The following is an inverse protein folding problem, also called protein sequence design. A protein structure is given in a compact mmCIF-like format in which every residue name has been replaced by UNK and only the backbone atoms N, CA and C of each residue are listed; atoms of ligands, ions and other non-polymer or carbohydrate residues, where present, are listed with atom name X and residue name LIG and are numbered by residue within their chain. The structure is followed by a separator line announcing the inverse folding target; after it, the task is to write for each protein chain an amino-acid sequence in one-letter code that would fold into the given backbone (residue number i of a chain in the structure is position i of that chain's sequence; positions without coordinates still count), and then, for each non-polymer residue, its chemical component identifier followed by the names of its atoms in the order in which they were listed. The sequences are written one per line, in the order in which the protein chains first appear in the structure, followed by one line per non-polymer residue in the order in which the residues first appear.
data_IF_928225844421
#
_entry.id   IF_928225844421
#
_cell.length_a   1.000
_cell.length_b   1.000
_cell.length_c   1.000
_cell.angle_alpha   90.00
_cell.angle_beta   90.00
_cell.angle_gamma   90.00
#
_symmetry.space_group_name_H-M   'P 1'
#
loop_
_entity.id
_entity.type
_entity.pdbx_description
1 polymer ?
#
# COMPACT_ATOMS: atom_id res chain seq x y z
N UNK A 1 -10.13 10.00 8.27
CA UNK A 1 -9.69 9.34 7.14
C UNK A 1 -9.88 7.71 7.35
N UNK A 2 -10.65 6.93 6.46
CA UNK A 2 -10.99 6.07 6.39
C UNK A 2 -9.83 4.78 5.81
N UNK A 3 -9.71 4.25 7.22
CA UNK A 3 -8.30 3.52 6.75
C UNK A 3 -8.78 2.37 5.62
N UNK A 4 -9.76 1.62 5.34
CA UNK A 4 -10.61 0.59 4.20
C UNK A 4 -10.18 1.36 3.09
N UNK A 5 -10.81 2.77 2.97
CA UNK A 5 -10.84 3.48 1.86
C UNK A 5 -9.20 4.07 1.31
N UNK A 6 -8.27 4.71 2.36
CA UNK A 6 -7.28 4.79 2.16
C UNK A 6 -6.16 3.37 1.66
N UNK A 7 -6.06 2.48 2.10
CA UNK A 7 -5.40 1.27 1.89
C UNK A 7 -5.70 0.93 0.29
N UNK A 8 -7.13 0.72 -0.22
CA UNK A 8 -7.61 0.79 -1.41
C UNK A 8 -7.20 1.52 -2.45
N UNK A 9 -7.25 2.60 -2.02
CA UNK A 9 -6.37 3.85 -3.05
C UNK A 9 -4.76 3.73 -2.91
N UNK A 10 -4.35 3.10 -1.83
CA UNK A 10 -2.64 2.52 -1.82
C UNK A 10 -2.68 1.51 -3.30
N UNK A 11 -3.48 0.56 -2.59
CA UNK A 11 -3.34 -0.14 -3.44
C UNK A 11 -3.62 -0.22 -4.96
N UNK A 12 -4.71 0.77 -5.45
CA UNK A 12 -4.79 1.02 -7.06
C UNK A 12 -3.86 2.31 -7.31
N UNK A 13 -3.34 2.46 -6.93
CA UNK A 13 -1.88 3.39 -7.19
C UNK A 13 -1.24 2.34 -7.49
N UNK A 14 -0.98 1.60 -6.68
CA UNK A 14 0.28 0.81 -6.78
C UNK A 14 0.18 0.02 -7.38
N UNK A 15 -0.79 -0.63 -8.24
CA UNK A 15 -0.83 -1.79 -9.43
C UNK A 15 -0.99 -0.60 -10.64
N UNK A 16 -1.75 0.78 -10.51
CA UNK A 16 -1.57 1.19 -11.65
C UNK A 16 0.22 1.50 -11.88
N UNK A 17 0.94 1.77 -11.14
CA UNK A 17 2.44 1.90 -11.47
C UNK A 17 3.08 0.90 -11.51
N UNK A 18 2.71 0.08 -11.47
CA UNK A 18 3.42 -1.81 -11.28
C UNK A 18 4.41 -1.70 -10.70
N UNK A 19 4.20 -1.25 -9.36
CA UNK A 19 4.69 -1.79 -8.20
C UNK A 19 4.76 -2.99 -7.01
N UNK A 20 5.19 -3.85 -6.92
CA UNK A 20 5.06 -4.45 -5.93
C UNK A 20 5.11 -4.18 -4.46
N UNK A 21 4.06 -4.76 -3.82
CA UNK A 21 4.28 -4.53 -2.26
C UNK A 21 5.55 -3.62 -1.46
N UNK A 22 6.86 -4.51 -1.92
CA UNK A 22 7.83 -4.54 -1.49
C UNK A 22 8.57 -3.34 -1.92
N UNK A 23 8.42 -2.84 -3.19
CA UNK A 23 8.52 -1.48 -4.08
C UNK A 23 7.90 -0.66 -3.80
N UNK A 24 7.08 -0.39 -3.22
CA UNK A 24 6.51 0.30 -3.10
C UNK A 24 6.92 0.84 -1.11
N UNK A 25 7.10 -0.33 -0.32
CA UNK A 25 7.56 -0.02 0.72
C UNK A 25 8.86 0.82 0.78
N UNK A 26 9.47 0.23 0.37
CA UNK A 26 10.37 1.10 -0.18
C UNK A 26 11.45 2.21 -0.68
N UNK A 27 10.11 2.66 -1.49
CA UNK A 27 9.85 3.81 -1.87
C UNK A 27 9.48 4.82 -0.97
N UNK A 28 8.70 4.81 -0.34
CA UNK A 28 8.04 4.89 1.34
C UNK A 28 8.75 4.80 2.26
N UNK A 29 10.25 3.94 2.23
CA UNK A 29 11.03 3.62 3.48
C UNK A 29 10.28 3.36 5.06
N UNK A 30 8.99 2.30 4.26
CA UNK A 30 8.23 1.86 5.21
C UNK A 30 8.30 0.29 5.24
N UNK A 31 7.86 -0.99 6.05
CA UNK A 31 8.01 -2.29 5.87
C UNK A 31 6.84 -2.73 4.62
N UNK A 32 7.05 -3.58 3.59
CA UNK A 32 6.35 -4.38 3.32
C UNK A 32 4.91 -4.72 3.88
N UNK A 33 5.08 -5.14 4.89
CA UNK A 33 4.27 -5.69 6.00
C UNK A 33 3.40 -4.37 6.42
N UNK A 34 3.55 -3.05 6.45
CA UNK A 34 2.79 -2.20 6.60
C UNK A 34 1.74 -1.91 5.70
N UNK A 35 2.35 -2.04 4.03
CA UNK A 35 1.45 -1.82 2.91
C UNK A 35 0.25 -2.89 3.34
N UNK A 36 1.00 -4.33 3.08
CA UNK A 36 0.07 -5.41 3.12
C UNK A 36 -0.98 -4.90 4.45
N UNK A 37 -0.70 -4.39 5.28
CA UNK A 37 -1.67 -4.26 6.30
C UNK A 37 -2.67 -3.29 6.49
N UNK A 38 -2.13 -2.07 5.48
CA UNK A 38 -3.08 -1.09 5.01
C UNK A 38 -3.95 -1.62 3.73
N UNK A 39 -3.04 -2.26 2.91
CA UNK A 39 -3.86 -2.94 1.58
C UNK A 39 -5.21 -3.60 2.20
N UNK A 40 -5.05 -4.43 3.32
CA UNK A 40 -6.18 -4.83 3.74
C UNK A 40 -7.34 -4.06 4.91
N UNK A 41 -7.01 -3.07 5.21
CA UNK A 41 -7.55 -2.04 5.83
C UNK A 41 -7.85 -2.77 7.54
N UNK A 42 -6.30 -3.20 7.50
CA UNK A 42 -6.52 -2.91 9.42
C UNK A 42 -5.22 -2.29 10.00
#
# INVERSE_FOLDING_TARGET
MDQIATGKFIAKERKRKGYTQKQLAEILGISDKTISKWERGV
#
